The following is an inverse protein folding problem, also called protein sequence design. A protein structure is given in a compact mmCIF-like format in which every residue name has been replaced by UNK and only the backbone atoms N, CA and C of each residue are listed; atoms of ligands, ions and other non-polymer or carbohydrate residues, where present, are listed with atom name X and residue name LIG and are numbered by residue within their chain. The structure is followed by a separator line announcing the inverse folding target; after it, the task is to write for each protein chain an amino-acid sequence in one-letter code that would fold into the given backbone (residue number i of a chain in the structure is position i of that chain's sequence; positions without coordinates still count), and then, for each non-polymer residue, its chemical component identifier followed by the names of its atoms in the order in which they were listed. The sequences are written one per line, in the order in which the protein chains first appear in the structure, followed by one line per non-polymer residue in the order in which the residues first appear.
data_IF_680879271310
#
_entry.id   IF_680879271310
#
_cell.length_a   1.000
_cell.length_b   1.000
_cell.length_c   1.000
_cell.angle_alpha   90.00
_cell.angle_beta   90.00
_cell.angle_gamma   90.00
#
_symmetry.space_group_name_H-M   'P 1'
#
loop_
_entity.id
_entity.type
_entity.pdbx_description
1 polymer ?
#
# COMPACT_ATOMS: atom_id res chain seq x y z
N UNK A 1 15.84 -8.96 -22.60
CA UNK A 1 15.75 -9.72 -21.61
C UNK A 1 14.94 -8.68 -20.40
N UNK A 2 14.13 -8.66 -20.02
CA UNK A 2 13.31 -8.07 -19.08
C UNK A 2 13.88 -8.28 -17.65
N UNK A 3 14.86 -7.66 -16.81
CA UNK A 3 14.84 -7.40 -15.28
C UNK A 3 13.78 -7.49 -14.48
N UNK A 4 13.40 -8.76 -14.17
CA UNK A 4 12.13 -8.61 -13.21
C UNK A 4 12.82 -8.12 -12.09
N UNK A 5 12.06 -7.01 -11.69
CA UNK A 5 12.17 -6.59 -10.45
C UNK A 5 12.05 -7.41 -9.02
N UNK A 6 12.60 -7.01 -8.11
CA UNK A 6 12.59 -7.66 -6.61
C UNK A 6 11.07 -6.98 -6.76
N UNK A 7 9.91 -8.16 -6.19
CA UNK A 7 8.94 -7.96 -5.43
C UNK A 7 8.65 -8.82 -4.85
N UNK A 8 9.76 -8.70 -3.38
CA UNK A 8 9.66 -8.83 -2.30
C UNK A 8 8.63 -8.86 -1.22
N UNK A 9 7.34 -8.06 -1.55
CA UNK A 9 6.83 -8.19 -1.01
C UNK A 9 5.34 -9.52 -1.21
N UNK A 10 5.61 -10.19 0.02
CA UNK A 10 4.61 -11.78 0.32
C UNK A 10 3.16 -11.55 -0.80
N UNK A 11 3.25 -12.39 -1.56
CA UNK A 11 2.42 -12.55 -2.58
C UNK A 11 0.88 -12.90 -2.17
N UNK A 12 0.81 -13.21 -0.73
CA UNK A 12 -0.32 -13.23 0.35
C UNK A 12 -1.16 -12.07 0.36
N UNK A 13 0.06 -10.25 0.90
CA UNK A 13 -0.73 -9.61 0.78
C UNK A 13 -1.11 -8.56 -0.71
N UNK A 14 -0.53 -8.48 -1.59
CA UNK A 14 -0.72 -8.27 -2.95
C UNK A 14 -1.81 -9.33 -4.06
N UNK A 15 -2.84 -10.17 -3.16
CA UNK A 15 -3.45 -11.25 -4.20
C UNK A 15 -4.60 -10.17 -5.35
N UNK A 16 -4.50 -8.85 -5.20
CA UNK A 16 -5.32 -8.58 -6.27
C UNK A 16 -4.68 -6.66 -6.27
N UNK A 17 -3.92 -6.06 -5.93
CA UNK A 17 -3.25 -4.97 -6.03
C UNK A 17 -2.04 -5.06 -6.77
N UNK A 18 -1.73 -4.67 -8.20
CA UNK A 18 -0.46 -4.55 -8.99
C UNK A 18 -0.21 -3.22 -8.96
N UNK A 19 0.88 -2.98 -8.30
CA UNK A 19 1.68 -1.25 -7.56
C UNK A 19 2.41 -0.12 -7.98
N UNK A 20 2.40 -0.38 -9.11
CA UNK A 20 2.86 0.20 -10.34
C UNK A 20 2.29 1.24 -10.85
N UNK A 21 0.98 1.61 -10.62
CA UNK A 21 0.09 2.63 -11.06
C UNK A 21 -0.47 3.48 -10.39
N UNK A 22 -1.15 4.62 -10.63
CA UNK A 22 -1.77 5.33 -9.79
C UNK A 22 -3.11 4.82 -9.50
N UNK A 23 -3.60 4.85 -8.04
CA UNK A 23 -4.68 4.74 -7.54
C UNK A 23 -6.17 4.80 -8.18
N UNK A 24 -6.49 4.04 -9.12
CA UNK A 24 -7.84 3.97 -9.69
C UNK A 24 -8.87 5.27 -8.92
N UNK A 25 -9.38 4.98 -8.00
CA UNK A 25 -10.03 5.95 -7.71
C UNK A 25 -9.65 7.33 -6.96
N UNK A 26 -8.58 7.28 -7.30
CA UNK A 26 -7.90 9.46 -7.82
C UNK A 26 -8.24 9.15 -9.38
N UNK A 27 -8.80 8.65 -10.28
CA UNK A 27 -9.11 8.61 -11.37
C UNK A 27 -10.52 9.05 -11.25
N UNK A 28 -11.40 8.37 -10.67
CA UNK A 28 -12.38 8.14 -10.36
C UNK A 28 -13.09 9.48 -9.67
N UNK A 29 -12.36 10.32 -8.56
CA UNK A 29 -12.41 11.14 -7.82
C UNK A 29 -11.95 12.55 -8.60
N UNK A 30 -11.11 12.53 -9.67
CA UNK A 30 -10.85 13.49 -10.47
C UNK A 30 -11.83 13.86 -12.35
N UNK A 31 -12.74 12.33 -11.88
CA UNK A 31 -13.58 12.81 -13.26
C UNK A 31 -15.05 13.29 -12.46
N UNK A 32 -15.28 13.03 -11.15
CA UNK A 32 -16.60 13.87 -10.04
C UNK A 32 -15.87 15.00 -10.07
N UNK A 33 -15.29 15.31 -9.60
CA UNK A 33 -14.53 16.80 -9.13
C UNK A 33 -14.79 17.74 -10.56
N UNK A 34 -13.98 16.89 -11.67
CA UNK A 34 -14.35 17.92 -12.86
C UNK A 34 -15.42 18.30 -13.50
N UNK A 35 -16.00 16.86 -13.21
CA UNK A 35 -17.62 17.43 -13.63
C UNK A 35 -18.44 18.28 -12.85
N UNK A 36 -18.32 18.75 -11.68
CA UNK A 36 -18.67 20.04 -11.10
C UNK A 36 -17.94 21.16 -11.01
N UNK A 37 -17.38 21.55 -12.06
CA UNK A 37 -16.15 22.03 -12.62
C UNK A 37 -15.53 23.24 -11.26
N UNK A 38 -15.18 22.53 -10.03
CA UNK A 38 -15.16 22.93 -8.52
C UNK A 38 -13.34 23.12 -9.16
N UNK A 39 -12.79 24.24 -8.61
CA UNK A 39 -10.97 24.24 -8.47
C UNK A 39 -10.53 23.78 -7.28
N UNK A 40 -9.38 22.97 -7.39
CA UNK A 40 -8.67 21.84 -6.42
C UNK A 40 -8.81 22.83 -4.74
N UNK A 41 -8.28 24.31 -4.85
CA UNK A 41 -8.20 24.89 -3.90
C UNK A 41 -9.80 24.98 -2.99
N UNK A 42 -10.83 25.15 -3.49
CA UNK A 42 -12.16 25.27 -3.47
C UNK A 42 -12.71 23.88 -2.68
N UNK A 43 -12.29 22.60 -3.45
CA UNK A 43 -12.54 21.74 -2.65
C UNK A 43 -11.75 20.87 -1.62
N UNK A 44 -10.52 21.15 -1.95
CA UNK A 44 -9.63 21.26 -0.56
C UNK A 44 -10.05 21.77 0.76
N UNK A 45 -10.53 23.22 0.62
CA UNK A 45 -11.50 23.72 1.41
C UNK A 45 -12.62 23.14 2.17
N UNK A 46 -13.86 22.73 0.71
CA UNK A 46 -14.88 21.86 1.37
C UNK A 46 -14.37 20.68 2.29
N UNK A 47 -13.21 20.04 1.70
CA UNK A 47 -12.88 18.63 1.99
C UNK A 47 -12.31 18.64 3.74
N UNK A 48 -12.03 20.20 4.19
CA UNK A 48 -11.08 19.82 5.45
C UNK A 48 -9.79 19.84 4.88
N UNK A 49 -8.82 19.39 3.84
CA UNK A 49 -7.78 19.06 3.61
C UNK A 49 -6.88 20.25 2.57
N UNK A 50 -5.50 19.93 2.74
CA UNK A 50 -4.68 21.12 2.52
C UNK A 50 -4.79 21.06 0.27
N UNK A 51 -4.83 22.44 0.30
CA UNK A 51 -4.44 22.72 -1.24
C UNK A 51 -3.56 21.42 -1.80
N UNK A 52 -2.34 21.46 -1.02
CA UNK A 52 -1.40 20.70 -1.59
C UNK A 52 -1.51 19.06 -1.44
N UNK A 53 -2.58 18.89 -0.74
CA UNK A 53 -2.87 16.94 -0.63
C UNK A 53 -4.10 16.92 -1.92
N UNK A 54 -4.77 17.73 -2.49
CA UNK A 54 -5.38 17.55 -3.87
C UNK A 54 -4.94 17.68 -4.43
N UNK A 55 -3.84 18.63 -5.03
CA UNK A 55 -2.75 19.01 -5.88
C UNK A 55 -2.36 17.86 -6.31
N UNK A 56 -1.29 17.20 -4.71
CA UNK A 56 -0.68 16.28 -5.45
C UNK A 56 -1.36 15.16 -5.77
N UNK A 57 -2.86 14.68 -5.39
CA UNK A 57 -3.39 13.75 -5.46
C UNK A 57 -4.00 13.61 -7.20
N UNK A 58 -4.45 14.98 -7.53
CA UNK A 58 -4.63 14.72 -9.40
C UNK A 58 -3.59 14.98 -10.39
N UNK A 59 -2.40 15.31 -9.74
CA UNK A 59 -1.56 16.09 -10.63
C UNK A 59 0.06 15.60 -10.51
N UNK A 60 -0.05 15.37 -9.20
CA UNK A 60 1.43 14.71 -8.46
C UNK A 60 1.70 13.59 -8.21
N UNK A 61 2.65 13.45 -7.26
CA UNK A 61 3.50 12.80 -6.39
C UNK A 61 2.73 11.72 -5.65
N UNK A 62 1.30 11.55 -5.27
CA UNK A 62 0.84 10.94 -4.79
C UNK A 62 -0.06 9.93 -5.27
N UNK A 63 0.44 8.26 -5.17
CA UNK A 63 -0.07 7.58 -5.87
C UNK A 63 -1.10 6.59 -5.15
N UNK A 64 -1.22 6.85 -3.72
CA UNK A 64 -1.67 5.51 -2.46
C UNK A 64 -2.50 6.84 -1.48
N UNK A 65 -3.74 8.04 -1.69
CA UNK A 65 -3.89 7.91 -0.84
C UNK A 65 -4.78 7.23 0.09
N UNK A 66 -4.81 7.48 2.11
CA UNK A 66 -5.80 7.49 2.43
C UNK A 66 -6.88 7.14 2.46
N UNK A 67 -7.61 6.31 2.92
CA UNK A 67 -9.21 5.87 2.73
C UNK A 67 -9.73 7.32 3.17
N UNK A 68 -9.26 7.52 4.35
CA UNK A 68 -10.07 9.15 4.99
C UNK A 68 -9.91 10.15 4.36
N UNK A 69 -8.44 10.59 2.89
CA UNK A 69 -8.80 11.52 2.00
C UNK A 69 -10.17 11.26 1.23
N UNK A 70 -9.95 9.90 0.64
CA UNK A 70 -11.28 9.92 -0.22
C UNK A 70 -12.53 10.06 0.29
N UNK A 71 -12.84 9.81 1.67
CA UNK A 71 -14.03 9.80 2.59
C UNK A 71 -14.52 11.40 2.79
N UNK A 72 -13.41 12.51 3.18
CA UNK A 72 -13.63 13.56 3.22
C UNK A 72 -13.86 14.27 1.76
N UNK A 73 -13.46 13.86 0.91
CA UNK A 73 -13.21 14.75 -0.50
C UNK A 73 -14.83 14.04 -0.88
N UNK A 74 -15.36 12.51 -0.91
CA UNK A 74 -16.59 12.00 -1.25
C UNK A 74 -18.10 12.89 -0.49
N UNK A 75 -17.70 13.16 0.79
CA UNK A 75 -18.25 14.39 1.68
C UNK A 75 -18.69 15.74 0.57
N UNK A 76 -17.57 15.88 0.77
CA UNK A 76 -17.43 17.38 -0.14
C UNK A 76 -17.80 17.80 -1.42
N UNK A 77 -18.03 16.35 -2.00
CA UNK A 77 -18.93 16.39 -3.30
C UNK A 77 -19.87 15.65 -2.87
N UNK A 78 -20.72 15.56 -2.16
CA UNK A 78 -22.21 15.43 -1.97
C UNK A 78 -22.31 13.98 -1.95
N UNK A 79 -21.10 13.32 -1.98
CA UNK A 79 -20.84 11.08 -2.36
C UNK A 79 -21.00 10.66 -1.11
N UNK A 80 -21.63 9.77 -0.72
CA UNK A 80 -21.35 8.79 0.27
C UNK A 80 -20.46 8.02 0.32
N UNK A 81 -18.88 7.45 0.69
CA UNK A 81 -17.81 7.06 0.48
C UNK A 81 -18.48 5.86 1.47
N UNK A 82 -18.75 4.37 0.95
CA UNK A 82 -19.17 3.60 1.53
C UNK A 82 -18.54 2.07 1.06
N UNK A 83 -18.14 1.13 2.04
CA UNK A 83 -18.27 -0.01 1.67
C UNK A 83 -19.39 -1.31 1.05
N UNK A 84 -19.68 -0.93 -0.12
CA UNK A 84 -20.87 -2.30 -0.70
C UNK A 84 -20.28 -3.40 -0.58
N UNK A 85 -21.22 -4.95 -0.07
CA UNK A 85 -20.84 -5.95 0.04
C UNK A 85 -21.35 -6.56 -1.51
N UNK A 86 -20.47 -6.65 -2.24
CA UNK A 86 -20.68 -7.30 -3.37
C UNK A 86 -20.98 -8.69 -3.26
N UNK A 87 -20.28 -9.88 -2.42
CA UNK A 87 -20.23 -11.06 -2.20
C UNK A 87 -20.25 -11.78 -0.57
N UNK A 88 -20.82 -12.75 -0.02
CA UNK A 88 -21.03 -13.22 0.83
C UNK A 88 -19.66 -14.35 1.13
N UNK A 89 -18.31 -14.18 1.44
CA UNK A 89 -17.09 -14.83 1.48
C UNK A 89 -17.66 -16.20 2.16
N UNK A 90 -17.36 -16.99 1.66
CA UNK A 90 -17.51 -19.01 2.63
C UNK A 90 -16.40 -19.01 3.34
N UNK A 91 -16.62 -18.73 4.61
CA UNK A 91 -15.58 -18.21 5.82
C UNK A 91 -15.27 -19.51 6.34
N UNK A 92 -15.85 -20.97 6.05
CA UNK A 92 -15.45 -21.84 6.53
C UNK A 92 -14.34 -22.57 6.04
N UNK A 93 -14.38 -22.33 4.38
CA UNK A 93 -13.41 -23.13 3.40
C UNK A 93 -12.43 -22.59 3.31
N UNK A 94 -12.42 -20.50 3.10
CA UNK A 94 -11.39 -19.80 3.50
C UNK A 94 -9.83 -19.90 4.42
N UNK A 95 -11.21 -19.57 5.48
CA UNK A 95 -9.81 -19.05 6.73
C UNK A 95 -9.17 -20.68 7.13
N UNK A 96 -9.60 -21.53 7.10
CA UNK A 96 -8.12 -22.82 6.98
C UNK A 96 -7.24 -22.74 6.25
N UNK A 97 -7.42 -22.34 4.96
CA UNK A 97 -6.55 -22.08 3.70
C UNK A 97 -6.26 -21.04 4.22
N UNK A 98 -6.15 -20.07 4.40
CA UNK A 98 -5.59 -18.65 4.82
C UNK A 98 -4.41 -18.53 6.40
N UNK A 99 -5.56 -19.46 6.75
CA UNK A 99 -4.44 -19.40 8.28
C UNK A 99 -3.02 -20.07 7.97
N UNK A 100 -3.08 -21.53 7.02
CA UNK A 100 -2.08 -22.65 6.95
C UNK A 100 -1.19 -21.62 6.06
N UNK A 101 -1.61 -21.00 4.99
CA UNK A 101 -0.77 -19.83 4.63
C UNK A 101 0.02 -18.73 4.98
N UNK A 102 -0.84 -18.54 5.88
CA UNK A 102 -0.19 -17.12 6.93
C UNK A 102 1.33 -18.03 7.87
N UNK A 103 0.48 -19.09 8.19
CA UNK A 103 1.52 -19.64 9.06
C UNK A 103 3.16 -20.24 8.14
N UNK A 104 2.99 -20.59 7.03
CA UNK A 104 4.24 -20.88 6.33
C UNK A 104 5.04 -19.55 5.60
N UNK A 105 4.25 -18.30 5.49
CA UNK A 105 4.84 -16.98 5.51
C UNK A 105 5.51 -16.94 6.90
N UNK A 106 5.10 -16.85 8.18
CA UNK A 106 5.49 -16.59 9.67
C UNK A 106 6.94 -17.45 9.27
N UNK A 107 6.61 -18.74 8.74
CA UNK A 107 7.81 -19.81 9.19
C UNK A 107 9.47 -19.30 8.03
N UNK A 108 8.92 -18.79 7.01
CA UNK A 108 10.21 -18.14 5.72
C UNK A 108 10.30 -16.99 6.56
N UNK A 109 9.54 -15.96 7.17
CA UNK A 109 10.18 -14.62 8.05
C UNK A 109 10.98 -15.20 8.87
N UNK A 110 10.80 -15.95 9.64
CA UNK A 110 11.09 -16.81 10.92
C UNK A 110 12.99 -17.48 10.02
N UNK A 111 13.08 -17.76 9.28
CA UNK A 111 14.06 -18.37 8.62
C UNK A 111 14.97 -17.36 7.81
N UNK A 112 14.55 -16.08 7.26
CA UNK A 112 14.64 -14.78 6.16
C UNK A 112 15.58 -14.26 7.44
N UNK A 113 15.06 -14.01 8.97
CA UNK A 113 15.61 -13.31 9.76
C UNK A 113 16.98 -14.14 10.84
N UNK A 114 16.68 -15.12 10.98
CA UNK A 114 18.11 -15.97 11.40
C UNK A 114 19.26 -16.06 10.30
N UNK A 115 18.50 -16.03 9.26
CA UNK A 115 19.78 -15.94 7.74
C UNK A 115 20.55 -14.51 7.82
N UNK A 116 19.66 -13.55 7.84
CA UNK A 116 20.31 -11.92 7.96
C UNK A 116 20.51 -12.22 9.11
N UNK A 117 20.54 -12.35 10.69
CA UNK A 117 21.50 -12.21 11.71
C UNK A 117 22.68 -13.06 11.53
N UNK A 118 22.72 -14.07 10.74
CA UNK A 118 23.99 -15.06 10.37
C UNK A 118 24.96 -14.42 9.48
N UNK A 119 24.11 -13.67 8.79
CA UNK A 119 25.36 -13.15 7.74
C UNK A 119 25.88 -11.85 8.52
N UNK A 120 24.82 -10.89 9.47
CA UNK A 120 25.40 -9.62 10.02
C UNK A 120 26.30 -10.14 11.05
N UNK A 121 26.79 -11.15 11.65
CA UNK A 121 27.75 -12.18 12.32
C UNK A 121 29.03 -12.18 11.76
N UNK A 122 28.87 -13.09 11.02
CA UNK A 122 30.00 -13.36 10.57
C UNK A 122 30.35 -12.23 9.18
N UNK A 123 29.53 -10.89 9.07
CA UNK A 123 30.49 -9.72 8.74
C UNK A 123 31.00 -9.21 9.73
N UNK A 124 30.74 -9.04 11.23
CA UNK A 124 31.31 -8.37 11.96
C UNK A 124 32.60 -9.23 12.61
N UNK A 125 32.63 -10.29 12.16
CA UNK A 125 33.58 -11.47 12.90
C UNK A 125 34.89 -10.96 11.58
N UNK A 126 34.01 -11.05 10.15
CA UNK A 126 35.09 -10.60 9.22
C UNK A 126 36.18 -9.31 9.45
N UNK A 127 35.29 -8.34 9.64
CA UNK A 127 35.48 -6.96 9.93
C UNK A 127 36.99 -6.82 11.39
N UNK A 128 36.46 -7.49 12.43
CA UNK A 128 37.27 -7.76 13.50
C UNK A 128 38.49 -8.36 13.05
N UNK A 129 38.73 -9.24 12.59
CA UNK A 129 39.85 -10.26 11.66
C UNK A 129 40.72 -9.36 11.38
N UNK A 130 40.29 -8.22 10.24
CA UNK A 130 40.88 -7.50 9.22
C UNK A 130 41.24 -6.56 10.25
N UNK A 131 40.90 -5.90 10.90
CA UNK A 131 41.11 -4.41 12.07
C UNK A 131 42.08 -5.13 13.16
N UNK A 132 42.80 -6.52 13.33
CA UNK A 132 43.70 -6.98 14.32
C UNK A 132 42.80 -7.03 15.92
N UNK A 133 41.63 -6.77 15.47
CA UNK A 133 40.99 -6.52 17.28
C UNK A 133 40.89 -7.72 17.38
N UNK A 134 40.34 -9.23 17.23
CA UNK A 134 40.00 -10.13 17.00
C UNK A 134 41.13 -11.65 17.52
#
# INVERSE_FOLDING_TARGET
MRKLGHNSGSLWLSRTYNSQDRDPEIERFETLHRKDRLKDRDLAILAGLSASTVSNMFGGKTRRPQHTTFAKMAGALGYKYDLVRDAKPDYETELPKAREEFKAYRATLAKTKKRKAKAKTKRTWREQIRNGTA
#
